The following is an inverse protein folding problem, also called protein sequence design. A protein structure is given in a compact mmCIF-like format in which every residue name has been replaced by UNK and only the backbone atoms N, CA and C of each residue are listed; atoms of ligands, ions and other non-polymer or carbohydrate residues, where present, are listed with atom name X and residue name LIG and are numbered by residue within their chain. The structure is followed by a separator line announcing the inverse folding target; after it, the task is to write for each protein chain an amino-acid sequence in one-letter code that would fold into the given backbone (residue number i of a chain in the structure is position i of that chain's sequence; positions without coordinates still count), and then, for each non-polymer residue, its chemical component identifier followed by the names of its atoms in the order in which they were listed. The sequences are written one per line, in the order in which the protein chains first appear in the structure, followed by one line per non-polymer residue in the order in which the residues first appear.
data_IF_807781876323
#
_entry.id   IF_807781876323
#
_cell.length_a   1.000
_cell.length_b   1.000
_cell.length_c   1.000
_cell.angle_alpha   90.00
_cell.angle_beta   90.00
_cell.angle_gamma   90.00
#
_symmetry.space_group_name_H-M   'P 1'
#
loop_
_entity.id
_entity.type
_entity.pdbx_description
1 polymer ?
#
# COMPACT_ATOMS: atom_id res chain seq x y z
N UNK A 1 49.07 49.65 -19.28
CA UNK A 1 47.45 49.40 -18.20
C UNK A 1 47.75 47.92 -17.95
N UNK A 2 47.82 48.05 -16.73
CA UNK A 2 47.83 46.79 -16.34
C UNK A 2 46.24 45.87 -15.71
N UNK A 3 46.16 44.39 -16.14
CA UNK A 3 44.63 43.61 -16.47
C UNK A 3 44.59 43.45 -14.90
N UNK A 4 43.30 43.65 -14.30
CA UNK A 4 42.99 43.57 -12.91
C UNK A 4 42.36 41.59 -13.31
N UNK A 5 42.85 40.42 -11.90
CA UNK A 5 42.22 39.27 -12.49
C UNK A 5 41.03 39.51 -12.02
N UNK A 6 39.83 38.55 -12.78
CA UNK A 6 38.62 38.50 -12.67
C UNK A 6 38.46 37.79 -11.07
N UNK A 7 37.96 38.84 -10.40
CA UNK A 7 37.42 38.53 -8.73
C UNK A 7 36.57 37.50 -8.75
N UNK A 8 36.78 36.30 -7.65
CA UNK A 8 35.78 35.25 -7.36
C UNK A 8 34.83 36.06 -7.17
N UNK A 9 33.19 35.27 -7.68
CA UNK A 9 31.62 35.88 -7.40
C UNK A 9 31.26 35.29 -6.18
N UNK A 10 31.06 35.74 -5.36
CA UNK A 10 30.76 35.69 -3.79
C UNK A 10 29.52 35.19 -3.72
N UNK A 11 28.55 35.07 -5.19
CA UNK A 11 27.11 34.63 -4.83
C UNK A 11 26.91 33.13 -4.74
N UNK A 12 27.73 32.06 -4.98
CA UNK A 12 27.83 30.63 -4.53
C UNK A 12 27.75 30.85 -2.81
N UNK A 13 26.47 29.73 -2.41
CA UNK A 13 26.51 29.21 -1.07
C UNK A 13 27.06 28.78 -1.25
N UNK A 14 28.15 28.23 -0.21
CA UNK A 14 29.06 27.22 0.17
C UNK A 14 28.37 26.08 0.83
N UNK A 15 28.51 25.38 -0.37
CA UNK A 15 27.76 23.98 0.53
C UNK A 15 28.25 23.29 1.37
N UNK A 16 27.73 23.82 2.39
CA UNK A 16 28.12 23.31 3.97
C UNK A 16 28.42 21.64 3.52
N UNK A 17 29.24 20.65 3.23
CA UNK A 17 29.66 19.44 3.37
C UNK A 17 28.57 19.10 4.49
N UNK A 18 27.85 18.35 3.89
CA UNK A 18 26.59 17.26 4.73
C UNK A 18 27.61 16.21 4.98
N UNK A 19 28.21 15.81 6.04
CA UNK A 19 28.67 14.00 6.35
C UNK A 19 27.73 13.59 5.91
N UNK A 20 27.39 13.20 4.96
CA UNK A 20 26.47 12.23 4.68
C UNK A 20 27.27 10.83 4.76
N UNK A 21 26.49 10.56 5.82
CA UNK A 21 26.94 8.94 6.37
C UNK A 21 26.08 8.76 5.32
N UNK A 22 27.46 7.80 4.39
CA UNK A 22 26.29 6.88 3.20
C UNK A 22 26.40 5.47 3.99
N UNK A 23 24.99 5.10 4.62
CA UNK A 23 24.69 4.12 5.04
C UNK A 23 24.28 3.16 3.62
N UNK A 24 24.88 2.32 3.38
CA UNK A 24 24.71 1.43 2.15
C UNK A 24 22.85 0.79 2.88
N UNK A 25 22.49 1.12 1.75
CA UNK A 25 20.78 0.78 1.70
C UNK A 25 20.52 -0.17 1.71
N UNK A 26 21.57 -1.17 1.45
CA UNK A 26 21.04 -2.32 0.34
C UNK A 26 21.44 -3.65 1.70
N UNK A 27 22.87 -3.08 2.54
CA UNK A 27 23.29 -3.51 3.23
C UNK A 27 21.90 -3.47 4.60
N UNK A 28 21.51 -2.17 5.21
CA UNK A 28 21.27 -1.89 5.70
C UNK A 28 19.56 -2.94 5.91
N UNK A 29 18.86 -2.70 4.77
CA UNK A 29 17.81 -3.42 4.33
C UNK A 29 17.57 -5.49 4.26
N UNK A 30 19.14 -5.41 4.40
CA UNK A 30 18.73 -7.14 5.22
C UNK A 30 19.39 -7.38 6.55
N UNK A 31 19.70 -6.36 7.26
CA UNK A 31 19.88 -6.39 8.53
C UNK A 31 18.03 -6.27 8.83
N UNK A 32 17.35 -5.22 8.81
CA UNK A 32 16.29 -4.67 9.20
C UNK A 32 15.44 -5.99 9.20
N UNK A 33 15.24 -6.61 7.98
CA UNK A 33 14.48 -7.85 7.49
C UNK A 33 14.70 -9.35 8.54
N UNK A 34 16.07 -9.16 8.69
CA UNK A 34 16.71 -10.52 9.91
C UNK A 34 16.40 -9.92 11.11
N UNK A 35 16.44 -8.54 11.81
CA UNK A 35 16.04 -8.28 12.61
C UNK A 35 14.09 -8.39 13.02
N UNK A 36 13.82 -7.62 12.32
CA UNK A 36 11.99 -7.94 11.89
C UNK A 36 11.20 -9.35 12.17
N UNK A 37 11.92 -10.08 11.24
CA UNK A 37 11.38 -11.96 11.78
C UNK A 37 11.99 -12.42 13.06
N UNK A 38 13.84 -11.98 13.44
CA UNK A 38 13.56 -12.24 14.94
C UNK A 38 12.85 -11.68 16.01
N UNK A 39 12.58 -10.29 15.82
CA UNK A 39 11.90 -9.61 16.70
C UNK A 39 10.38 -10.33 16.62
N UNK A 40 9.83 -10.25 15.65
CA UNK A 40 8.27 -11.01 15.55
C UNK A 40 8.21 -12.15 16.26
N UNK A 41 9.26 -13.07 16.30
CA UNK A 41 9.06 -14.45 16.72
C UNK A 41 9.10 -14.27 18.22
N UNK A 42 8.12 -15.47 19.14
CA UNK A 42 8.38 -15.04 20.58
C UNK A 42 9.30 -15.87 20.94
N UNK A 43 10.19 -16.31 20.23
CA UNK A 43 11.44 -17.05 20.81
C UNK A 43 12.77 -15.86 21.35
N UNK A 44 12.41 -14.42 21.14
CA UNK A 44 13.17 -13.10 21.07
C UNK A 44 12.72 -13.20 22.46
N UNK A 45 11.53 -13.28 23.08
CA UNK A 45 11.22 -12.71 24.17
C UNK A 45 11.69 -13.63 25.26
N UNK A 46 11.07 -15.12 24.77
CA UNK A 46 11.65 -16.25 25.47
C UNK A 46 13.14 -15.94 26.10
N UNK A 47 14.11 -16.17 24.96
CA UNK A 47 15.21 -15.89 25.27
C UNK A 47 16.01 -14.93 26.21
N UNK A 48 15.27 -13.66 25.80
CA UNK A 48 15.26 -12.42 27.01
C UNK A 48 15.27 -12.63 28.19
N UNK A 49 13.73 -13.05 28.41
CA UNK A 49 13.60 -13.41 30.20
C UNK A 49 14.26 -14.31 30.86
N UNK A 50 14.65 -15.67 29.89
CA UNK A 50 15.62 -16.71 30.47
C UNK A 50 16.72 -15.88 30.96
N UNK A 51 17.54 -15.01 30.32
CA UNK A 51 18.57 -14.26 30.16
C UNK A 51 18.10 -13.52 31.47
N UNK A 52 17.54 -13.11 31.81
CA UNK A 52 16.59 -11.73 33.04
C UNK A 52 17.36 -13.03 34.14
N UNK A 53 16.16 -13.81 33.94
CA UNK A 53 16.39 -14.96 35.23
C UNK A 53 17.39 -15.02 35.63
N UNK A 54 18.43 -15.74 34.81
CA UNK A 54 19.48 -16.43 34.84
C UNK A 54 20.32 -15.43 35.73
N UNK A 55 20.36 -14.54 35.57
CA UNK A 55 21.22 -13.21 35.53
C UNK A 55 21.10 -13.03 36.94
N UNK A 56 19.72 -12.49 37.53
CA UNK A 56 18.82 -12.29 38.62
C UNK A 56 19.31 -13.50 39.72
N UNK A 57 19.41 -14.61 39.25
CA UNK A 57 19.57 -15.78 40.08
C UNK A 57 20.84 -15.92 40.07
N UNK A 58 22.02 -15.55 39.34
CA UNK A 58 23.77 -15.46 39.23
C UNK A 58 23.64 -14.26 40.30
N UNK A 59 23.12 -13.27 40.06
CA UNK A 59 23.34 -12.14 41.64
C UNK A 59 23.28 -12.84 42.82
N UNK A 60 21.91 -13.13 43.13
CA UNK A 60 21.37 -14.07 44.03
C UNK A 60 22.36 -14.87 45.13
N UNK A 61 22.96 -16.18 44.36
CA UNK A 61 24.32 -16.48 44.48
C UNK A 61 25.67 -15.87 44.96
N UNK A 62 25.53 -15.09 43.80
CA UNK A 62 27.28 -14.77 44.01
C UNK A 62 27.13 -13.31 44.69
N UNK A 63 26.09 -13.20 45.49
CA UNK A 63 25.84 -11.76 46.87
C UNK A 63 26.47 -12.74 47.95
N UNK A 64 27.04 -13.78 48.13
CA UNK A 64 27.65 -14.71 49.19
C UNK A 64 28.85 -14.16 48.87
N UNK A 65 29.64 -14.01 47.59
CA UNK A 65 30.81 -13.69 47.56
C UNK A 65 31.25 -12.59 47.17
N UNK A 66 30.38 -11.84 47.70
CA UNK A 66 30.50 -9.81 47.53
C UNK A 66 31.07 -9.09 46.15
N UNK A 67 30.65 -10.12 45.08
CA UNK A 67 31.02 -9.83 43.95
C UNK A 67 30.62 -8.73 43.45
N UNK A 68 29.35 -8.02 43.73
CA UNK A 68 29.01 -6.89 43.73
C UNK A 68 28.13 -5.92 44.85
N UNK A 69 28.66 -4.87 45.42
CA UNK A 69 28.34 -4.78 46.75
C UNK A 69 26.89 -4.07 46.57
N UNK A 70 26.03 -3.56 45.23
CA UNK A 70 25.16 -3.56 44.93
C UNK A 70 24.67 -4.46 43.96
N UNK A 71 23.48 -5.52 44.85
CA UNK A 71 22.34 -6.50 43.46
C UNK A 71 22.36 -5.35 42.34
N UNK A 72 22.26 -6.12 41.18
CA UNK A 72 21.70 -5.46 40.36
C UNK A 72 22.32 -3.86 39.64
N UNK A 73 22.78 -3.52 39.94
CA UNK A 73 23.66 -2.32 39.55
C UNK A 73 24.22 -2.16 37.86
N UNK A 74 24.91 -3.25 37.83
CA UNK A 74 25.51 -3.65 36.25
C UNK A 74 23.96 -3.92 35.37
N UNK A 75 23.11 -5.14 36.21
CA UNK A 75 22.15 -5.12 35.17
C UNK A 75 20.84 -3.61 34.87
N UNK A 76 21.10 -2.99 35.98
CA UNK A 76 20.40 -2.05 35.23
C UNK A 76 21.53 -0.99 34.41
N UNK A 77 22.29 -0.98 34.17
CA UNK A 77 23.33 0.30 33.62
C UNK A 77 23.55 -1.06 32.30
N UNK A 78 23.33 -1.83 32.02
CA UNK A 78 23.43 -2.68 31.06
C UNK A 78 21.85 -2.65 30.12
N UNK A 79 21.00 -2.45 30.89
CA UNK A 79 19.69 -2.16 30.17
C UNK A 79 18.96 -0.96 29.69
N UNK A 80 19.87 0.09 30.67
CA UNK A 80 20.37 1.52 30.61
C UNK A 80 20.81 1.94 28.62
N UNK A 81 21.64 1.18 28.86
CA UNK A 81 22.65 1.37 27.71
C UNK A 81 22.09 0.37 26.31
N UNK A 82 20.99 -0.64 26.52
CA UNK A 82 20.60 -1.05 25.83
C UNK A 82 19.60 -0.50 25.25
N UNK A 83 18.68 -0.04 26.02
CA UNK A 83 17.66 0.89 25.40
C UNK A 83 17.96 2.31 24.67
N UNK A 84 19.05 3.28 25.69
CA UNK A 84 19.83 3.98 24.69
C UNK A 84 20.67 3.74 23.16
N UNK A 85 21.02 2.44 22.61
CA UNK A 85 21.45 2.03 21.64
C UNK A 85 20.30 1.88 20.56
N UNK A 86 19.38 1.21 21.35
CA UNK A 86 17.65 1.03 20.84
C UNK A 86 17.16 2.09 19.80
N UNK A 87 16.96 3.43 20.64
CA UNK A 87 16.34 4.32 20.05
C UNK A 87 16.99 4.83 18.89
N UNK A 88 18.24 4.92 18.82
CA UNK A 88 18.92 5.26 16.63
C UNK A 88 18.31 4.25 15.79
N UNK A 89 18.53 2.85 16.34
CA UNK A 89 18.89 2.18 15.53
C UNK A 89 16.92 2.07 14.85
N UNK A 90 16.08 2.09 15.90
CA UNK A 90 14.53 2.08 15.98
C UNK A 90 14.77 3.29 14.99
N UNK A 91 15.04 4.75 15.23
CA UNK A 91 14.72 5.60 14.40
C UNK A 91 15.10 5.75 12.85
N UNK A 92 16.50 4.73 12.65
CA UNK A 92 16.71 4.48 11.19
C UNK A 92 16.07 3.25 10.84
N UNK A 93 15.34 2.31 11.20
CA UNK A 93 14.40 1.66 10.53
C UNK A 93 13.22 2.27 10.48
N UNK A 94 12.71 2.97 11.48
CA UNK A 94 11.01 3.82 10.96
C UNK A 94 11.33 5.05 9.76
N UNK A 95 12.33 5.75 9.87
CA UNK A 95 13.01 6.79 8.78
C UNK A 95 12.93 5.99 7.29
N UNK A 96 13.28 4.34 7.22
CA UNK A 96 12.94 4.15 6.21
C UNK A 96 11.83 2.81 5.81
N UNK A 97 10.85 2.85 7.01
CA UNK A 97 9.54 2.25 7.11
C UNK A 97 8.66 3.46 6.37
N UNK A 98 9.18 4.89 6.71
CA UNK A 98 8.19 6.37 6.31
C UNK A 98 8.52 6.57 4.88
N UNK A 99 9.94 5.78 4.32
CA UNK A 99 10.34 6.01 2.58
C UNK A 99 9.56 5.43 1.73
N UNK A 100 9.43 3.84 2.46
CA UNK A 100 9.05 2.74 1.97
C UNK A 100 7.24 3.06 1.73
N UNK A 101 6.53 4.01 2.66
CA UNK A 101 4.97 3.41 3.17
C UNK A 101 4.90 5.03 2.46
N UNK A 102 5.34 5.99 1.73
CA UNK A 102 5.54 7.11 1.07
C UNK A 102 5.30 6.71 -0.15
N UNK A 103 6.49 5.92 -0.86
CA UNK A 103 6.39 5.59 -2.42
C UNK A 103 5.09 4.23 -2.53
N UNK A 104 4.71 3.95 -1.27
CA UNK A 104 3.57 3.11 -1.62
C UNK A 104 1.82 3.53 -1.94
N UNK A 105 2.34 4.80 -1.17
CA UNK A 105 0.85 5.66 -0.97
C UNK A 105 0.96 6.92 -2.16
N UNK A 106 1.99 7.04 -2.70
CA UNK A 106 2.27 7.57 -4.13
C UNK A 106 1.55 6.98 -5.36
N UNK A 107 2.36 5.22 -5.05
CA UNK A 107 1.72 4.68 -6.24
C UNK A 107 -0.02 4.46 -6.15
N UNK A 108 -0.43 3.99 -4.95
CA UNK A 108 -1.78 3.88 -4.78
C UNK A 108 -2.69 5.00 -5.51
N UNK A 109 -1.97 6.48 -5.26
CA UNK A 109 -2.91 7.28 -5.50
C UNK A 109 -3.06 7.51 -6.94
N UNK A 110 -1.55 7.27 -7.44
CA UNK A 110 -1.38 6.99 -8.64
C UNK A 110 -2.94 6.61 -9.53
N UNK A 111 -2.66 4.86 -9.26
CA UNK A 111 -4.04 3.87 -9.20
C UNK A 111 -5.01 4.47 -8.99
N UNK A 112 -5.74 5.16 -8.06
CA UNK A 112 -7.17 5.28 -7.82
C UNK A 112 -7.35 6.52 -8.72
N UNK A 113 -6.21 7.29 -9.25
CA UNK A 113 -6.81 8.96 -10.33
C UNK A 113 -6.71 7.67 -11.39
N UNK A 114 -6.14 6.66 -12.20
CA UNK A 114 -5.73 5.84 -13.58
C UNK A 114 -7.55 5.41 -12.94
N UNK A 115 -7.86 4.53 -11.94
CA UNK A 115 -8.95 3.68 -12.23
C UNK A 115 -10.23 4.69 -12.32
N UNK A 116 -10.03 5.91 -11.44
CA UNK A 116 -11.04 7.04 -11.36
C UNK A 116 -11.69 7.30 -13.08
N UNK A 117 -10.47 7.18 -13.91
CA UNK A 117 -10.69 7.88 -15.18
C UNK A 117 -10.97 6.72 -15.79
N UNK A 118 -10.51 5.35 -15.74
CA UNK A 118 -10.83 4.67 -16.70
C UNK A 118 -12.43 4.05 -16.42
N UNK A 119 -13.12 4.45 -15.14
CA UNK A 119 -14.59 4.86 -14.93
C UNK A 119 -15.69 5.29 -15.26
N UNK A 120 -14.58 6.61 -15.80
CA UNK A 120 -15.40 7.77 -16.12
C UNK A 120 -15.61 7.75 -17.71
N UNK A 121 -14.48 7.05 -17.86
CA UNK A 121 -14.52 6.62 -19.73
C UNK A 121 -15.66 5.99 -19.93
N UNK A 122 -15.39 4.84 -19.58
CA UNK A 122 -16.65 3.95 -19.32
C UNK A 122 -17.77 4.10 -19.24
N UNK A 123 -18.15 4.88 -18.22
CA UNK A 123 -19.57 5.95 -18.14
C UNK A 123 -19.83 6.31 -19.33
N UNK A 124 -18.99 7.58 -19.70
CA UNK A 124 -19.09 7.95 -21.27
C UNK A 124 -19.67 7.17 -22.20
N UNK A 125 -19.14 6.09 -22.26
CA UNK A 125 -19.40 5.23 -23.48
C UNK A 125 -20.20 4.51 -23.64
N UNK A 126 -20.32 4.40 -22.08
CA UNK A 126 -21.87 3.17 -21.98
C UNK A 126 -22.79 4.26 -22.09
N UNK A 127 -22.92 5.69 -22.29
CA UNK A 127 -23.82 6.56 -21.65
C UNK A 127 -23.66 7.09 -23.08
N UNK A 128 -23.06 7.45 -24.60
CA UNK A 128 -23.01 6.93 -26.09
C UNK A 128 -23.77 6.34 -26.36
N UNK A 129 -23.23 4.64 -25.66
CA UNK A 129 -23.90 3.58 -26.33
C UNK A 129 -25.38 3.35 -26.38
N UNK A 130 -26.06 3.73 -24.80
CA UNK A 130 -27.19 3.56 -24.96
C UNK A 130 -27.92 4.53 -25.43
N UNK A 131 -27.53 5.68 -25.85
CA UNK A 131 -28.32 7.12 -26.95
C UNK A 131 -28.44 6.28 -27.96
N UNK A 132 -27.35 6.23 -28.23
CA UNK A 132 -27.45 5.58 -29.83
C UNK A 132 -28.36 4.27 -30.06
N UNK A 133 -28.24 3.52 -29.05
CA UNK A 133 -29.31 2.45 -29.25
C UNK A 133 -30.74 3.23 -28.76
N UNK A 134 -30.74 3.79 -27.99
CA UNK A 134 -32.57 4.65 -27.77
C UNK A 134 -32.17 4.87 -29.18
N UNK A 135 -32.28 5.50 -30.00
CA UNK A 135 -32.40 6.43 -31.18
C UNK A 135 -32.67 5.02 -32.35
N UNK A 136 -31.45 4.14 -32.33
CA UNK A 136 -32.67 2.76 -33.28
C UNK A 136 -33.33 2.00 -32.99
N UNK A 137 -33.48 1.95 -31.34
CA UNK A 137 -34.25 0.84 -31.00
C UNK A 137 -35.60 1.67 -30.70
N UNK A 138 -36.13 3.05 -31.12
CA UNK A 138 -37.45 3.09 -31.35
C UNK A 138 -38.55 2.50 -31.26
N UNK A 139 -39.73 2.20 -30.65
CA UNK A 139 -40.58 1.48 -30.92
C UNK A 139 -41.40 1.32 -32.24
N UNK A 140 -41.67 2.52 -32.74
CA UNK A 140 -41.72 3.06 -34.30
C UNK A 140 -40.91 2.40 -35.30
N UNK A 141 -39.71 2.41 -35.09
CA UNK A 141 -38.86 1.93 -35.91
C UNK A 141 -38.90 0.30 -35.93
N UNK A 142 -38.87 -0.08 -34.62
CA UNK A 142 -39.05 -1.61 -34.54
C UNK A 142 -40.65 -2.30 -35.24
N UNK A 143 -41.68 -1.40 -34.82
CA UNK A 143 -42.91 -1.72 -35.77
C UNK A 143 -42.85 -1.38 -36.78
N UNK A 144 -42.09 -0.39 -37.39
CA UNK A 144 -42.10 -0.14 -39.19
C UNK A 144 -41.36 -1.75 -39.63
N UNK A 145 -40.16 -1.99 -39.30
CA UNK A 145 -39.40 -2.99 -39.87
C UNK A 145 -39.98 -4.14 -39.81
N UNK A 146 -40.78 -4.89 -38.85
CA UNK A 146 -41.70 -5.69 -38.18
C UNK A 146 -42.89 -5.89 -39.22
N UNK A 147 -43.51 -4.70 -39.28
CA UNK A 147 -44.67 -4.58 -40.39
C UNK A 147 -44.32 -4.77 -41.56
N UNK A 148 -43.25 -4.00 -42.46
CA UNK A 148 -42.54 -4.22 -43.89
C UNK A 148 -41.70 -5.72 -43.84
N UNK A 149 -40.96 -6.49 -42.92
CA UNK A 149 -41.32 -7.96 -43.00
C UNK A 149 -42.17 -8.57 -43.22
N UNK A 150 -43.44 -8.45 -42.14
CA UNK A 150 -44.74 -9.66 -42.34
C UNK A 150 -45.23 -8.77 -43.52
N UNK A 151 -45.28 -7.50 -44.05
CA UNK A 151 -45.69 -7.59 -45.69
C UNK A 151 -44.93 -8.19 -46.86
N UNK A 152 -43.77 -8.06 -46.62
CA UNK A 152 -42.63 -9.00 -47.62
C UNK A 152 -43.16 -10.53 -47.57
N UNK A 153 -43.23 -11.02 -46.34
CA UNK A 153 -43.56 -12.57 -46.33
C UNK A 153 -44.71 -12.45 -45.58
N UNK A 154 -45.83 -12.30 -46.68
CA UNK A 154 -47.68 -12.65 -46.42
C UNK A 154 -47.71 -14.66 -45.98
N UNK A 155 -47.18 -15.35 -46.18
CA UNK A 155 -47.13 -16.67 -46.09
C UNK A 155 -46.91 -16.88 -44.46
N UNK A 156 -46.40 -16.01 -43.83
CA UNK A 156 -45.91 -16.68 -42.69
C UNK A 156 -46.94 -16.24 -41.46
N UNK A 157 -47.69 -15.78 -41.79
CA UNK A 157 -49.09 -14.87 -41.02
C UNK A 157 -50.26 -15.96 -40.73
N UNK A 158 -50.31 -16.74 -41.93
CA UNK A 158 -51.47 -18.01 -41.78
C UNK A 158 -50.78 -19.09 -40.84
N UNK A 159 -49.59 -18.98 -40.21
CA UNK A 159 -49.12 -20.15 -39.59
C UNK A 159 -48.38 -19.62 -38.17
N UNK A 160 -49.22 -18.31 -37.97
CA UNK A 160 -48.96 -17.74 -36.58
C UNK A 160 -49.02 -19.10 -35.30
N UNK A 161 -48.93 -19.31 -34.77
CA UNK A 161 -49.92 -20.36 -33.83
C UNK A 161 -50.76 -19.17 -33.01
N UNK A 162 -51.78 -20.17 -32.63
CA UNK A 162 -52.51 -19.82 -31.89
C UNK A 162 -52.41 -20.21 -30.22
N UNK A 163 -51.59 -19.30 -29.41
CA UNK A 163 -50.83 -19.27 -28.17
C UNK A 163 -51.14 -18.37 -27.59
N UNK A 164 -52.37 -17.66 -27.62
CA UNK A 164 -52.19 -16.43 -26.99
C UNK A 164 -53.74 -15.62 -26.69
N UNK A 165 -54.63 -16.81 -26.34
CA UNK A 165 -56.05 -16.87 -26.31
C UNK A 165 -56.45 -17.95 -25.21
N UNK A 166 -55.17 -18.30 -24.53
CA UNK A 166 -55.52 -19.46 -23.09
C UNK A 166 -55.08 -18.28 -22.05
N UNK A 167 -55.51 -16.94 -21.23
CA UNK A 167 -55.39 -16.62 -20.16
C UNK A 167 -56.63 -16.03 -19.44
N UNK A 168 -57.69 -16.46 -20.16
CA UNK A 168 -58.91 -15.97 -20.10
C UNK A 168 -59.97 -17.24 -18.79
N UNK A 169 -59.13 -18.04 -18.87
CA UNK A 169 -59.48 -19.40 -18.32
C UNK A 169 -59.10 -20.11 -17.39
N UNK A 170 -58.57 -18.63 -16.43
CA UNK A 170 -57.82 -19.32 -14.76
C UNK A 170 -59.16 -19.31 -14.15
N UNK A 171 -59.73 -20.24 -13.38
CA UNK A 171 -60.96 -20.02 -12.30
C UNK A 171 -60.16 -19.70 -11.23
N UNK A 172 -60.79 -18.55 -10.53
CA UNK A 172 -60.90 -17.78 -9.23
C UNK A 172 -60.70 -18.72 -8.03
#
# INVERSE_FOLDING_TARGET
MPELPPGRRLDQPKRTGRLRLAIDPEAFGRVSERLARFLGTGKFLFWQSLLVIAWIALNLFAVSMRWDPYPFILLNLAFSTQAAYAAPLILLAQNRQDDRDRVSLEEDRARSAQTKADTEFLARELAAVRLALGEVATRDFLRGELDRFFRENPKRRKNAPEVVRDWDDVPS
#
